data_IF_159194956208
#
_entry.id   IF_159194956208
#
_cell.length_a   1.000
_cell.length_b   1.000
_cell.length_c   1.000
_cell.angle_alpha   90.00
_cell.angle_beta   90.00
_cell.angle_gamma   90.00
#
_symmetry.space_group_name_H-M   'P 1'
#
loop_
_entity.id
_entity.type
_entity.pdbx_description
1 polymer ?
#
# COMPACT_ATOMS: atom_id res chain seq x y z
N UNK A 1 5.29 -7.18 -24.03
CA UNK A 1 6.45 -7.98 -24.08
C UNK A 1 6.21 -9.25 -24.29
N UNK A 2 7.31 -9.64 -25.20
CA UNK A 2 7.34 -11.52 -25.36
C UNK A 2 8.12 -12.19 -24.33
N UNK A 3 8.19 -13.31 -24.10
CA UNK A 3 8.32 -14.30 -22.86
C UNK A 3 10.24 -14.08 -23.54
N UNK A 4 11.03 -13.75 -22.22
CA UNK A 4 12.31 -14.00 -23.04
C UNK A 4 13.02 -15.28 -22.93
N UNK A 5 13.66 -15.88 -23.91
CA UNK A 5 14.10 -16.81 -24.05
C UNK A 5 14.98 -17.29 -22.92
N UNK A 6 14.33 -18.09 -22.01
CA UNK A 6 15.16 -18.74 -20.70
C UNK A 6 15.97 -19.44 -21.43
N UNK A 7 17.18 -19.42 -21.21
CA UNK A 7 18.64 -19.56 -21.57
C UNK A 7 18.45 -21.08 -20.47
N UNK A 8 19.37 -21.79 -20.62
CA UNK A 8 19.41 -23.20 -19.80
C UNK A 8 19.10 -23.03 -18.33
N UNK A 9 19.29 -21.51 -17.56
CA UNK A 9 18.89 -21.60 -16.23
C UNK A 9 17.28 -21.71 -16.19
N UNK A 10 17.03 -22.74 -15.08
CA UNK A 10 15.83 -22.84 -14.61
C UNK A 10 15.77 -21.45 -14.01
N UNK A 11 14.30 -20.75 -13.99
CA UNK A 11 13.90 -19.88 -13.34
C UNK A 11 13.36 -20.09 -11.77
N UNK A 12 12.86 -21.62 -11.95
CA UNK A 12 12.76 -22.00 -10.13
C UNK A 12 13.82 -22.44 -9.65
N UNK A 13 14.72 -22.37 -9.75
CA UNK A 13 15.96 -23.06 -8.97
C UNK A 13 16.36 -21.88 -8.03
N UNK A 14 16.23 -20.61 -8.21
CA UNK A 14 16.68 -20.03 -6.40
C UNK A 14 15.98 -18.36 -6.88
N UNK A 15 15.73 -17.73 -5.77
CA UNK A 15 15.46 -16.08 -5.53
C UNK A 15 16.15 -15.64 -7.02
N UNK A 16 16.95 -16.12 -7.06
CA UNK A 16 17.70 -14.72 -7.69
C UNK A 16 17.38 -15.26 -9.12
N UNK A 17 17.39 -15.95 -10.04
CA UNK A 17 17.04 -16.82 -11.67
C UNK A 17 15.74 -16.51 -11.32
N UNK A 18 14.41 -16.32 -10.38
CA UNK A 18 12.97 -16.17 -10.76
C UNK A 18 12.84 -14.66 -10.62
N UNK A 19 13.66 -14.02 -10.01
CA UNK A 19 13.39 -12.63 -9.75
C UNK A 19 14.11 -11.72 -11.44
N UNK A 20 15.37 -12.39 -11.53
CA UNK A 20 15.75 -12.31 -13.03
C UNK A 20 15.16 -12.62 -14.11
N UNK A 21 13.87 -13.08 -13.73
CA UNK A 21 13.04 -13.57 -14.68
C UNK A 21 11.92 -12.94 -14.69
N UNK A 22 11.47 -12.75 -13.55
CA UNK A 22 10.47 -12.00 -13.72
C UNK A 22 10.31 -10.20 -13.52
N UNK A 23 11.25 -9.64 -13.34
CA UNK A 23 11.70 -8.65 -13.05
C UNK A 23 10.86 -7.76 -14.63
N UNK A 24 11.86 -8.40 -15.60
CA UNK A 24 11.54 -7.56 -16.73
C UNK A 24 9.91 -6.91 -16.86
N UNK A 25 9.41 -8.27 -16.64
CA UNK A 25 7.59 -8.24 -16.85
C UNK A 25 6.78 -6.92 -15.87
N UNK A 26 7.73 -7.08 -14.45
CA UNK A 26 7.23 -5.92 -13.76
C UNK A 26 7.54 -4.46 -14.11
N UNK A 27 8.94 -4.54 -14.72
CA UNK A 27 9.09 -2.96 -15.25
C UNK A 27 8.68 -3.21 -16.12
N UNK A 28 7.85 -4.14 -17.21
CA UNK A 28 6.76 -3.23 -18.29
C UNK A 28 5.95 -2.71 -18.07
N UNK A 29 5.18 -3.83 -16.90
CA UNK A 29 4.36 -3.31 -16.98
C UNK A 29 3.93 -2.02 -15.98
N UNK A 30 4.53 -1.48 -15.29
CA UNK A 30 4.79 -0.46 -13.94
C UNK A 30 5.88 1.01 -14.23
N UNK A 31 6.46 0.78 -15.49
CA UNK A 31 7.46 1.79 -16.11
C UNK A 31 7.40 2.01 -17.69
N UNK A 32 6.59 1.26 -18.32
CA UNK A 32 6.67 1.13 -19.87
C UNK A 32 5.34 2.82 -20.08
N UNK A 33 5.58 3.52 -20.76
CA UNK A 33 5.07 4.44 -21.75
C UNK A 33 3.74 4.22 -22.05
N UNK A 34 2.46 4.66 -21.78
CA UNK A 34 1.34 4.49 -22.17
C UNK A 34 0.56 5.40 -22.16
N UNK A 35 -0.48 5.60 -23.08
CA UNK A 35 -1.35 6.68 -23.51
C UNK A 35 -3.26 6.52 -22.56
N UNK A 36 -2.74 5.75 -21.75
CA UNK A 36 -4.28 5.59 -20.49
C UNK A 36 -3.65 4.91 -19.48
N UNK A 37 -3.86 5.78 -18.59
CA UNK A 37 -3.35 5.74 -16.95
C UNK A 37 -4.48 4.46 -16.22
N UNK A 38 -5.46 3.81 -16.96
CA UNK A 38 -6.73 3.28 -16.51
C UNK A 38 -6.24 1.72 -16.80
N UNK A 39 -5.45 1.18 -17.46
CA UNK A 39 -4.73 -0.11 -18.40
C UNK A 39 -3.10 0.23 -18.21
N UNK A 40 -2.59 -1.13 -17.10
CA UNK A 40 -1.19 -1.41 -17.73
C UNK A 40 -0.77 -1.93 -18.74
N UNK A 41 0.38 -1.49 -19.16
CA UNK A 41 1.09 -2.52 -20.74
C UNK A 41 0.87 -3.65 -20.54
N UNK A 42 0.60 -4.69 -21.25
CA UNK A 42 0.25 -5.56 -21.72
C UNK A 42 1.61 -6.29 -21.66
N UNK A 43 1.85 -8.01 -21.18
CA UNK A 43 2.93 -8.82 -21.55
C UNK A 43 1.96 -9.92 -22.29
N UNK A 44 2.85 -10.49 -23.34
CA UNK A 44 2.27 -11.87 -23.71
C UNK A 44 1.59 -12.59 -22.86
N UNK A 45 0.09 -13.44 -23.01
CA UNK A 45 0.23 -14.71 -22.52
C UNK A 45 1.20 -16.09 -22.46
N UNK A 46 2.21 -16.22 -23.17
CA UNK A 46 3.05 -16.90 -23.13
C UNK A 46 3.74 -16.88 -21.87
N UNK A 47 4.50 -15.33 -21.42
CA UNK A 47 5.38 -14.89 -20.82
C UNK A 47 4.71 -14.81 -19.60
N UNK A 48 3.11 -14.47 -19.26
CA UNK A 48 2.21 -14.51 -18.18
C UNK A 48 1.96 -15.82 -17.27
N UNK A 49 1.66 -17.16 -18.61
CA UNK A 49 2.02 -18.65 -18.16
C UNK A 49 3.01 -18.57 -17.83
N UNK A 50 4.21 -18.26 -18.58
CA UNK A 50 5.84 -18.79 -17.58
C UNK A 50 6.05 -18.43 -16.59
N UNK A 51 5.66 -17.34 -15.90
CA UNK A 51 6.10 -16.44 -14.95
C UNK A 51 5.15 -17.50 -14.02
N UNK A 52 3.85 -17.19 -13.79
CA UNK A 52 2.82 -17.69 -13.04
C UNK A 52 4.16 -19.71 -12.76
N UNK A 53 3.86 -20.24 -13.76
CA UNK A 53 4.94 -21.59 -13.55
C UNK A 53 6.22 -21.93 -13.13
N UNK A 54 7.04 -20.37 -13.14
CA UNK A 54 8.07 -20.26 -12.71
C UNK A 54 8.11 -20.54 -11.17
N UNK A 55 7.04 -19.47 -10.85
CA UNK A 55 6.45 -19.26 -9.43
C UNK A 55 5.90 -20.18 -8.42
N UNK A 56 5.38 -20.92 -8.96
CA UNK A 56 4.29 -22.07 -8.49
C UNK A 56 5.69 -23.20 -8.31
N UNK A 57 6.38 -23.63 -9.22
CA UNK A 57 7.85 -24.14 -9.21
C UNK A 57 8.35 -24.00 -8.08
N UNK A 58 8.97 -22.59 -8.12
CA UNK A 58 9.89 -22.27 -7.56
C UNK A 58 9.26 -22.12 -5.71
N UNK A 59 7.79 -22.23 -5.07
CA UNK A 59 7.36 -22.27 -3.88
C UNK A 59 7.15 -24.04 -3.46
N UNK A 60 7.17 -24.65 -4.60
CA UNK A 60 6.66 -26.16 -5.26
C UNK A 60 8.08 -26.95 -4.63
N UNK A 61 9.40 -26.21 -4.75
CA UNK A 61 11.09 -26.95 -4.75
C UNK A 61 11.56 -26.26 -3.21
N UNK A 62 10.73 -24.80 -2.95
CA UNK A 62 11.13 -24.60 -1.43
C UNK A 62 10.41 -25.77 -0.49
N UNK A 63 9.28 -25.80 -0.65
CA UNK A 63 8.23 -26.55 0.26
C UNK A 63 9.18 -28.19 0.15
N UNK A 64 9.57 -28.52 -0.62
CA UNK A 64 10.42 -30.12 -0.41
C UNK A 64 11.85 -30.59 -0.20
N UNK A 65 11.65 -29.02 -0.24
CA UNK A 65 13.26 -28.73 0.50
C UNK A 65 12.79 -28.63 1.91
N UNK A 66 12.30 -28.05 2.27
CA UNK A 66 11.94 -27.57 3.97
C UNK A 66 11.38 -29.67 4.39
N UNK A 67 10.59 -30.11 3.76
CA UNK A 67 9.89 -31.33 4.10
C UNK A 67 10.98 -32.10 4.63
N UNK A 68 11.99 -32.44 2.99
CA UNK A 68 12.83 -33.27 2.88
C UNK A 68 14.14 -33.15 4.65
N UNK A 69 14.16 -31.70 5.03
CA UNK A 69 15.14 -31.31 6.20
C UNK A 69 14.40 -31.99 7.28
N UNK A 70 13.05 -31.85 7.10
CA UNK A 70 12.32 -32.00 8.73
C UNK A 70 12.29 -33.48 8.87
N UNK A 71 12.49 -34.31 8.04
CA UNK A 71 12.78 -36.01 8.03
C UNK A 71 14.35 -36.36 8.03
N UNK A 72 14.92 -36.04 7.62
CA UNK A 72 16.28 -35.94 7.77
C UNK A 72 16.80 -35.39 9.84
N UNK A 73 16.13 -34.62 10.58
CA UNK A 73 16.62 -34.24 11.58
C UNK A 73 16.13 -34.76 12.67
N UNK A 74 16.56 -35.85 13.30
CA UNK A 74 17.06 -36.37 14.54
C UNK A 74 17.25 -36.09 15.74
N UNK A 75 18.02 -34.79 15.61
CA UNK A 75 19.36 -34.24 15.79
C UNK A 75 18.60 -32.91 16.78
N UNK A 76 18.70 -32.38 17.71
CA UNK A 76 18.15 -30.94 18.23
C UNK A 76 19.32 -30.65 18.37
N UNK A 77 19.19 -29.39 17.37
CA UNK A 77 20.14 -28.46 17.34
C UNK A 77 19.34 -26.38 17.76
N UNK A 78 19.48 -25.25 17.88
CA UNK A 78 19.07 -24.68 18.31
C UNK A 78 18.75 -23.99 16.73
N UNK A 79 17.38 -23.83 16.72
CA UNK A 79 16.28 -23.68 15.54
C UNK A 79 16.68 -22.44 14.71
N UNK A 80 17.34 -21.92 14.12
CA UNK A 80 17.85 -21.37 12.77
C UNK A 80 16.07 -20.91 12.40
N UNK A 81 15.12 -20.68 12.42
CA UNK A 81 14.34 -19.98 11.99
C UNK A 81 14.53 -19.60 10.43
N UNK A 82 14.19 -20.87 9.75
CA UNK A 82 13.92 -20.88 7.75
C UNK A 82 13.06 -19.79 7.14
N UNK A 83 13.56 -18.83 7.14
CA UNK A 83 12.42 -18.21 6.02
C UNK A 83 10.93 -18.85 5.79
N UNK A 84 10.07 -18.81 6.26
CA UNK A 84 8.67 -19.25 5.77
C UNK A 84 8.90 -19.39 4.26
N UNK A 85 8.35 -20.82 3.83
CA UNK A 85 7.82 -20.69 1.99
C UNK A 85 7.58 -19.37 1.15
N UNK A 86 8.21 -18.97 0.74
CA UNK A 86 7.63 -17.75 -0.13
C UNK A 86 7.99 -16.38 0.61
N UNK A 87 8.37 -16.07 1.57
CA UNK A 87 8.62 -15.04 2.75
C UNK A 87 9.67 -14.31 1.67
N UNK A 88 10.47 -14.73 0.96
CA UNK A 88 11.80 -14.00 0.16
C UNK A 88 11.14 -13.25 -0.85
N UNK A 89 10.64 -14.07 -1.33
CA UNK A 89 9.93 -13.42 -2.73
C UNK A 89 8.36 -12.15 -2.21
N UNK A 90 7.93 -12.20 -1.25
CA UNK A 90 7.56 -11.36 -0.78
C UNK A 90 8.11 -10.01 -0.43
N UNK A 91 9.03 -9.95 0.38
CA UNK A 91 9.83 -9.34 0.39
C UNK A 91 10.58 -8.51 -0.69
N UNK A 92 11.21 -9.25 -1.29
CA UNK A 92 11.37 -8.90 -2.79
C UNK A 92 10.61 -7.42 -3.11
N UNK A 93 9.35 -8.31 -3.58
CA UNK A 93 8.11 -7.52 -4.15
C UNK A 93 7.84 -6.32 -2.89
N UNK A 94 7.92 -6.37 -1.63
CA UNK A 94 8.13 -4.91 -0.92
C UNK A 94 8.63 -3.92 -1.33
N UNK A 95 10.07 -4.47 -1.18
CA UNK A 95 11.47 -3.74 -1.43
C UNK A 95 11.16 -3.07 -2.72
N UNK A 96 10.84 -3.93 -4.32
CA UNK A 96 10.40 -3.07 -4.97
C UNK A 96 9.09 -2.20 -5.28
N UNK A 97 8.48 -2.16 -4.74
CA UNK A 97 7.24 -1.87 -4.66
C UNK A 97 7.73 -0.24 -3.75
N UNK A 98 8.49 -0.28 -2.46
CA UNK A 98 9.27 1.20 -2.13
C UNK A 98 9.53 1.37 -3.21
N UNK A 99 10.98 1.01 -3.70
CA UNK A 99 11.47 1.71 -5.04
C UNK A 99 11.10 2.61 -5.79
N UNK A 100 10.02 2.10 -6.39
CA UNK A 100 8.58 2.46 -7.31
C UNK A 100 8.34 3.48 -6.70
N UNK A 101 7.78 3.85 -5.75
CA UNK A 101 6.84 4.81 -4.98
C UNK A 101 8.20 5.77 -4.25
N UNK A 102 9.38 5.66 -4.27
CA UNK A 102 11.01 6.38 -4.32
C UNK A 102 10.77 6.92 -5.22
N UNK A 103 11.36 6.25 -6.12
CA UNK A 103 11.42 6.74 -8.00
C UNK A 103 10.27 7.87 -8.55
N UNK A 104 9.37 7.54 -7.53
CA UNK A 104 7.53 8.36 -8.29
C UNK A 104 7.89 9.92 -7.95
N UNK A 105 8.04 9.76 -5.92
CA UNK A 105 8.38 10.81 -5.07
C UNK A 105 9.31 11.23 -5.69
N UNK A 106 10.68 11.36 -6.03
CA UNK A 106 11.82 12.40 -6.44
C UNK A 106 11.70 12.68 -7.87
N UNK A 107 10.14 11.93 -8.82
CA UNK A 107 9.74 13.26 -10.24
C UNK A 107 8.78 14.11 -9.47
N UNK A 108 8.85 14.03 -8.45
CA UNK A 108 7.25 15.74 -8.22
C UNK A 108 8.18 16.80 -8.46
N UNK A 109 6.61 17.38 -8.66
CA UNK A 109 7.41 19.14 -9.05
C UNK A 109 7.86 19.59 -8.09
N UNK A 110 8.49 20.48 -8.22
CA UNK A 110 9.04 21.47 -7.26
C UNK A 110 7.90 22.46 -7.08
N UNK A 111 6.84 23.32 -7.80
CA UNK A 111 5.76 23.44 -7.54
C UNK A 111 4.62 23.01 -6.97
N UNK A 112 4.30 23.52 -5.95
CA UNK A 112 3.13 22.59 -5.15
C UNK A 112 1.96 22.94 -5.69
N UNK A 113 1.89 24.23 -6.21
CA UNK A 113 0.13 23.96 -7.36
C UNK A 113 -0.15 22.84 -8.75
N UNK A 114 0.93 22.33 -8.89
CA UNK A 114 1.76 21.36 -9.72
C UNK A 114 1.35 20.27 -9.11
N UNK A 115 1.48 19.98 -7.80
CA UNK A 115 1.67 18.60 -7.21
C UNK A 115 0.33 18.02 -7.37
N UNK A 116 -0.91 18.55 -6.78
CA UNK A 116 -2.15 17.97 -6.93
C UNK A 116 -2.38 16.96 -8.39
N UNK A 117 -2.09 17.68 -9.77
CA UNK A 117 -2.14 17.50 -10.81
C UNK A 117 -1.01 16.23 -10.94
N UNK A 118 0.05 16.18 -10.70
CA UNK A 118 0.85 15.17 -10.68
C UNK A 118 0.79 14.07 -10.19
N UNK A 119 0.27 14.28 -8.86
CA UNK A 119 -0.23 12.99 -7.79
C UNK A 119 -1.67 12.06 -8.45
N UNK A 120 -2.43 12.25 -9.00
CA UNK A 120 -3.34 11.42 -9.06
C UNK A 120 -2.83 10.73 -10.27
N UNK A 121 -2.59 10.99 -11.90
CA UNK A 121 -2.35 10.10 -12.86
C UNK A 121 -0.97 9.16 -12.41
N UNK A 122 -0.27 9.41 -11.57
CA UNK A 122 0.69 9.50 -10.85
C UNK A 122 0.43 8.00 -9.86
N UNK A 123 -0.36 8.18 -9.04
CA UNK A 123 -0.99 7.14 -8.35
C UNK A 123 -2.28 6.22 -9.69
N UNK A 124 -2.91 6.71 -10.54
CA UNK A 124 -3.91 5.80 -11.09
C UNK A 124 -2.91 4.58 -11.83
N UNK A 125 -2.12 5.31 -12.50
CA UNK A 125 -0.71 4.32 -13.23
C UNK A 125 -0.08 3.35 -11.98
N UNK A 126 0.20 3.63 -10.76
CA UNK A 126 1.12 3.10 -9.84
C UNK A 126 -0.15 1.95 -9.29
N UNK A 127 -1.28 2.15 -9.24
CA UNK A 127 -2.33 1.38 -8.64
C UNK A 127 -2.45 0.42 -9.60
N UNK A 128 -2.58 0.65 -10.78
CA UNK A 128 -3.45 -0.11 -11.87
C UNK A 128 -2.17 -1.16 -12.12
N UNK A 129 -1.12 -0.31 -12.24
CA UNK A 129 0.13 -1.39 -12.45
C UNK A 129 0.36 -2.97 -11.29
N UNK A 130 0.44 -2.28 -10.07
CA UNK A 130 0.50 -2.71 -8.87
C UNK A 130 -0.75 -4.01 -8.84
N UNK A 131 -1.76 -3.41 -9.42
CA UNK A 131 -3.15 -4.52 -9.52
C UNK A 131 -3.05 -5.66 -10.72
N UNK A 132 -2.19 -5.38 -11.46
CA UNK A 132 -1.32 -6.21 -12.41
C UNK A 132 -0.92 -7.18 -11.85
N UNK A 133 0.39 -6.61 -11.36
CA UNK A 133 0.97 -7.25 -10.57
C UNK A 133 0.99 -8.38 -10.00
N UNK A 134 -0.61 -7.94 -8.69
CA UNK A 134 -1.11 -8.83 -7.85
C UNK A 134 -1.77 -9.60 -8.57
N UNK A 135 -2.34 -9.79 -9.80
CA UNK A 135 -3.08 -10.62 -10.74
C UNK A 135 -1.85 -11.92 -11.42
N UNK A 136 -0.60 -11.06 -11.91
CA UNK A 136 0.15 -11.74 -12.15
C UNK A 136 0.86 -12.95 -11.36
N UNK A 137 1.19 -12.09 -9.93
CA UNK A 137 1.56 -13.26 -8.83
C UNK A 137 0.63 -13.40 -7.49
N UNK A 138 -0.46 -13.61 -7.60
CA UNK A 138 -1.53 -14.55 -7.33
C UNK A 138 -1.60 -15.72 -6.65
N UNK A 139 -0.03 -16.16 -6.96
CA UNK A 139 0.41 -17.36 -6.51
C UNK A 139 1.04 -16.99 -5.11
N UNK A 140 1.43 -16.41 -4.45
CA UNK A 140 1.94 -15.12 -3.48
C UNK A 140 0.91 -15.12 -2.90
N UNK A 141 -0.55 -14.85 -2.93
CA UNK A 141 -1.34 -14.26 -2.09
C UNK A 141 -2.18 -15.43 -1.50
N UNK A 142 -2.21 -16.66 -2.54
CA UNK A 142 -2.60 -17.86 -2.05
C UNK A 142 -2.14 -18.80 -1.07
N UNK A 143 -0.29 -18.79 -1.21
CA UNK A 143 0.31 -19.92 -0.69
C UNK A 143 1.34 -19.47 0.53
N UNK A 144 1.60 -18.26 0.12
CA UNK A 144 2.17 -17.34 1.21
C UNK A 144 1.28 -16.21 1.60
N UNK A 145 1.04 -15.00 1.58
CA UNK A 145 0.21 -14.19 2.35
C UNK A 145 -0.86 -14.98 2.98
N UNK A 146 -2.09 -15.98 2.60
CA UNK A 146 -2.46 -16.32 3.59
C UNK A 146 -2.14 -16.95 3.95
N UNK A 147 -1.15 -18.48 4.38
CA UNK A 147 -0.59 -18.71 5.71
C UNK A 147 -0.11 -17.82 6.59
N UNK A 148 0.83 -16.44 6.56
CA UNK A 148 1.21 -16.22 6.81
C UNK A 148 0.37 -15.35 7.96
N UNK A 149 -1.06 -14.54 7.56
CA UNK A 149 -2.10 -14.47 7.62
C UNK A 149 -2.81 -15.50 9.02
N UNK A 150 -2.92 -16.68 8.61
CA UNK A 150 -3.45 -18.03 9.31
C UNK A 150 -1.90 -18.21 10.78
N UNK A 151 -0.96 -17.93 10.48
CA UNK A 151 0.21 -17.91 11.40
C UNK A 151 0.21 -16.45 12.35
N UNK A 152 -0.80 -15.57 12.25
CA UNK A 152 -1.38 -14.58 12.57
C UNK A 152 -0.73 -12.85 12.28
N UNK A 153 -0.02 -13.51 11.42
CA UNK A 153 1.10 -11.96 10.89
C UNK A 153 0.34 -11.13 10.16
N UNK A 154 -1.02 -11.62 10.09
CA UNK A 154 -1.83 -10.03 9.25
C UNK A 154 -2.57 -9.08 9.36
N UNK A 155 -2.86 -8.16 9.01
CA UNK A 155 -3.04 -6.55 9.51
C UNK A 155 -4.00 -6.57 11.02
N UNK A 156 -4.57 -7.33 10.94
CA UNK A 156 -5.31 -7.67 12.55
C UNK A 156 -5.10 -8.87 13.25
N UNK A 157 -4.42 -8.43 14.05
CA UNK A 157 -3.83 -9.95 15.02
C UNK A 157 -4.30 -10.33 16.04
N UNK A 158 -4.21 -11.72 16.46
CA UNK A 158 -4.57 -11.97 17.94
C UNK A 158 -4.07 -11.10 18.97
N UNK A 159 -3.14 -10.66 19.44
CA UNK A 159 -2.31 -9.73 19.87
C UNK A 159 -3.20 -8.61 20.23
N UNK A 160 -3.42 -7.56 18.62
CA UNK A 160 -4.32 -6.39 18.93
C UNK A 160 -5.61 -6.47 19.80
N UNK A 161 -5.93 -7.90 19.51
CA UNK A 161 -7.64 -8.26 20.35
C UNK A 161 -7.42 -8.63 21.74
N UNK A 162 -6.17 -9.41 22.23
CA UNK A 162 -6.03 -9.42 23.80
C UNK A 162 -5.50 -8.06 23.73
N UNK A 163 -4.85 -7.30 23.84
CA UNK A 163 -4.28 -5.79 24.11
C UNK A 163 -5.80 -4.95 24.43
N UNK A 164 -6.68 -5.23 23.45
CA UNK A 164 -8.13 -4.81 23.74
C UNK A 164 -9.10 -5.01 24.44
N UNK A 165 -9.08 -6.78 25.07
CA UNK A 165 -9.59 -7.32 25.71
C UNK A 165 -9.09 -6.96 27.10
N UNK A 166 -7.81 -6.82 27.65
CA UNK A 166 -7.21 -6.62 28.72
C UNK A 166 -7.78 -5.13 29.52
N UNK A 167 -8.41 -3.91 28.37
CA UNK A 167 -8.64 -2.64 28.17
C UNK A 167 -9.91 -2.52 28.64
N UNK A 168 -10.53 -3.72 28.22
CA UNK A 168 -12.20 -3.66 28.25
C UNK A 168 -13.19 -4.49 29.05
N UNK A 169 -12.57 -5.55 29.87
CA UNK A 169 -13.36 -6.12 31.13
C UNK A 169 -13.95 -7.41 30.48
N UNK A 170 -13.02 -8.50 31.26
CA UNK A 170 -13.78 -9.75 30.99
C UNK A 170 -15.53 -9.92 30.63
N UNK A 171 -15.82 -9.85 28.96
CA UNK A 171 -16.86 -11.38 28.47
C UNK A 171 -16.90 -11.05 27.40
N UNK A 172 -16.35 -11.68 26.57
CA UNK A 172 -16.73 -12.81 25.60
C UNK A 172 -15.46 -13.26 24.63
N UNK A 173 -15.42 -14.67 24.01
CA UNK A 173 -14.29 -15.12 23.53
C UNK A 173 -14.83 -15.21 22.57
N UNK A 174 -13.85 -15.24 21.54
CA UNK A 174 -14.06 -15.56 20.03
C UNK A 174 -14.97 -14.82 19.15
N UNK A 175 -15.93 -14.99 19.54
CA UNK A 175 -17.05 -14.04 18.75
C UNK A 175 -16.57 -12.37 18.41
N UNK A 176 -15.70 -12.07 19.30
CA UNK A 176 -14.96 -10.40 18.69
C UNK A 176 -14.22 -10.11 17.56
N UNK A 177 -13.29 -11.26 17.06
CA UNK A 177 -12.32 -11.04 16.10
C UNK A 177 -13.15 -10.62 14.82
N UNK A 178 -14.47 -11.11 14.94
CA UNK A 178 -14.94 -10.72 13.41
C UNK A 178 -15.99 -9.49 13.75
N UNK A 179 -16.28 -9.18 14.79
CA UNK A 179 -17.16 -8.06 15.36
C UNK A 179 -16.23 -6.80 15.33
N UNK A 180 -15.20 -7.17 15.73
CA UNK A 180 -14.13 -6.04 15.94
C UNK A 180 -12.90 -5.74 14.33
N UNK A 181 -13.14 -6.71 13.61
CA UNK A 181 -12.75 -7.02 12.44
C UNK A 181 -13.95 -5.82 10.82
N UNK A 182 -15.34 -5.95 11.54
CA UNK A 182 -16.49 -5.24 11.15
C UNK A 182 -16.44 -3.81 11.15
N UNK A 183 -16.24 -3.29 12.74
CA UNK A 183 -15.57 -1.91 13.37
C UNK A 183 -14.34 -1.39 12.77
N UNK A 184 -13.43 -2.00 12.76
CA UNK A 184 -12.58 -1.57 12.38
C UNK A 184 -12.70 -1.55 10.51
N UNK A 185 -13.41 -1.95 9.94
CA UNK A 185 -13.84 -1.76 8.44
C UNK A 185 -14.75 -0.97 8.29
N UNK A 186 -15.61 -0.62 9.21
CA UNK A 186 -16.63 0.49 9.00
C UNK A 186 -15.97 2.25 9.28
N UNK A 187 -14.72 2.28 9.43
CA UNK A 187 -13.74 3.26 9.85
C UNK A 187 -13.12 3.14 7.83
N UNK A 188 -13.55 2.74 7.55
CA UNK A 188 -13.17 2.27 5.54
C UNK A 188 -14.11 2.32 5.32
N UNK A 189 -15.52 2.65 5.50
CA UNK A 189 -17.10 2.72 4.86
C UNK A 189 -16.97 1.71 4.31
N UNK A 190 -17.47 0.58 5.11
CA UNK A 190 -17.83 -0.63 5.08
C UNK A 190 -19.56 -0.27 5.84
N UNK A 191 -20.36 -0.94 5.35
CA UNK A 191 -21.29 -0.93 6.36
C UNK A 191 -22.38 -2.51 6.11
N UNK A 192 -22.29 -2.81 7.28
CA UNK A 192 -22.57 -4.35 7.73
C UNK A 192 -23.84 -4.74 6.64
N UNK A 193 -23.92 -5.88 5.77
CA UNK A 193 -24.67 -6.23 4.91
C UNK A 193 -24.69 -5.59 3.98
N UNK A 194 -23.13 -4.59 3.46
CA UNK A 194 -22.79 -4.01 2.17
C UNK A 194 -22.73 -5.05 1.12
N UNK A 195 -22.43 -4.68 -0.18
CA UNK A 195 -22.31 -4.97 -1.47
C UNK A 195 -20.84 -5.66 -0.97
N UNK A 196 -20.67 -7.04 -1.75
CA UNK A 196 -19.09 -7.71 -1.30
C UNK A 196 -17.70 -7.01 -1.59
N UNK A 197 -18.09 -6.28 -2.81
CA UNK A 197 -16.92 -4.94 -3.70
C UNK A 197 -16.88 -4.17 -2.52
N UNK A 198 -17.66 -3.67 -1.66
CA UNK A 198 -17.19 -2.75 -0.38
C UNK A 198 -16.65 -3.08 0.29
N UNK A 199 -16.76 -4.21 0.97
CA UNK A 199 -15.99 -5.33 1.73
C UNK A 199 -14.39 -5.11 1.29
N UNK A 200 -14.71 -5.58 0.48
CA UNK A 200 -12.88 -5.73 -0.51
C UNK A 200 -12.53 -4.34 -0.56
N UNK A 201 -13.00 -4.08 -0.87
CA UNK A 201 -12.41 -1.94 -0.80
C UNK A 201 -11.77 -1.77 0.33
N UNK A 202 -13.19 -1.49 1.57
CA UNK A 202 -12.62 -1.56 2.95
C UNK A 202 -11.12 -2.45 3.45
N UNK A 203 -11.50 -3.75 3.65
CA UNK A 203 -10.38 -4.69 3.60
C UNK A 203 -8.86 -3.74 2.71
N UNK A 204 -8.70 -3.58 1.19
CA UNK A 204 -7.73 -3.29 0.67
C UNK A 204 -7.15 -1.69 1.66
N UNK A 205 -7.98 -1.02 2.00
CA UNK A 205 -7.66 -0.16 2.62
C UNK A 205 -6.94 -0.26 3.83
N UNK A 206 -7.66 -0.78 4.97
CA UNK A 206 -7.59 -1.41 6.37
C UNK A 206 -6.22 -1.78 6.12
N UNK A 207 -5.63 -2.91 4.92
CA UNK A 207 -4.40 -3.52 4.82
C UNK A 207 -3.46 -2.46 4.64
N UNK A 208 -3.86 -1.46 3.25
CA UNK A 208 -2.94 -0.22 3.30
C UNK A 208 -2.49 0.29 4.05
N UNK A 209 -3.13 0.79 5.11
CA UNK A 209 -3.28 1.35 6.41
C UNK A 209 -2.36 0.87 7.49
N UNK A 210 -2.33 -0.54 7.43
CA UNK A 210 -1.46 -0.88 8.38
C UNK A 210 -0.09 -0.99 8.49
N UNK A 211 0.61 -1.48 9.29
CA UNK A 211 1.97 -1.38 9.85
C UNK A 211 2.70 -1.82 8.80
N UNK A 212 3.89 -1.77 8.19
CA UNK A 212 5.08 -2.82 8.14
C UNK A 212 5.21 -3.90 8.26
N UNK A 213 5.32 -4.05 9.38
CA UNK A 213 5.44 -5.36 10.03
C UNK A 213 4.51 -6.51 10.07
N UNK A 214 3.66 -6.41 9.28
CA UNK A 214 2.10 -7.10 9.06
C UNK A 214 2.70 -7.57 7.10
N UNK A 215 1.79 -9.06 7.08
CA UNK A 215 1.80 -9.03 5.83
C UNK A 215 0.20 -9.21 5.15
N UNK A 216 -0.02 -8.92 4.17
CA UNK A 216 -0.87 -8.23 3.41
C UNK A 216 -0.63 -8.62 1.89
N UNK A 217 -2.20 -8.89 1.30
CA UNK A 217 -1.87 -8.87 -0.02
C UNK A 217 -1.39 -7.94 -0.92
N UNK A 218 -0.50 -8.37 -1.89
CA UNK A 218 0.43 -7.67 -3.27
C UNK A 218 -0.59 -6.36 -3.58
N UNK A 219 -1.61 -6.18 -3.89
CA UNK A 219 -2.48 -5.15 -3.93
C UNK A 219 -2.18 -4.31 -2.55
N UNK A 220 -2.59 -4.36 -1.63
CA UNK A 220 -2.56 -3.74 -0.30
C UNK A 220 -1.24 -3.31 -0.07
N UNK A 221 -0.21 -4.54 -0.48
CA UNK A 221 1.32 -3.96 0.05
C UNK A 221 1.74 -2.79 -0.91
N UNK A 222 1.67 -2.77 -1.99
CA UNK A 222 1.80 -1.72 -3.32
C UNK A 222 0.95 -0.04 -2.72
N UNK A 223 -0.04 -0.36 -2.17
CA UNK A 223 -0.97 0.83 -1.69
C UNK A 223 -0.02 1.25 -0.53
N UNK A 224 0.15 0.37 0.39
CA UNK A 224 1.01 0.64 1.90
C UNK A 224 2.14 1.46 1.18
N UNK A 225 3.11 1.19 0.56
CA UNK A 225 4.62 1.76 -0.11
C UNK A 225 3.87 2.64 -0.91
N UNK A 226 3.31 3.15 -1.28
CA UNK A 226 2.89 4.26 -1.86
C UNK A 226 2.57 5.31 -0.50
N UNK A 227 1.39 5.06 0.24
CA UNK A 227 1.63 5.35 1.25
C UNK A 227 2.69 6.16 1.74
N UNK A 228 3.32 5.23 2.59
CA UNK A 228 4.74 5.74 3.62
C UNK A 228 5.85 6.03 2.58
N UNK A 229 6.29 5.90 1.29
CA UNK A 229 7.33 6.40 0.44
C UNK A 229 7.01 7.42 0.19
N UNK A 230 5.28 8.08 -0.89
CA UNK A 230 5.42 8.91 -1.38
C UNK A 230 4.46 9.91 -0.54
N UNK A 231 3.20 9.24 0.30
CA UNK A 231 2.27 10.34 0.59
C UNK A 231 2.78 10.99 2.10
N UNK A 232 3.29 10.11 2.55
CA UNK A 232 3.70 10.52 4.23
C UNK A 232 4.83 11.71 4.03
N UNK A 233 5.82 10.96 3.41
CA UNK A 233 6.76 12.25 2.86
C UNK A 233 5.68 13.95 2.55
N UNK A 234 5.29 13.86 1.61
CA UNK A 234 4.45 15.24 1.33
C UNK A 234 3.08 15.51 2.08
N UNK A 235 2.78 14.64 3.14
CA UNK A 235 2.41 15.04 4.03
C UNK A 235 3.05 15.63 5.55
N UNK A 236 4.16 15.78 5.48
CA UNK A 236 5.22 15.83 6.46
C UNK A 236 5.78 17.28 6.39
N UNK A 237 5.31 17.85 7.27
CA UNK A 237 6.18 19.38 7.96
C UNK A 237 7.61 19.60 7.39
N UNK A 238 8.13 20.37 6.78
CA UNK A 238 9.50 21.09 6.68
C UNK A 238 9.83 20.86 7.91
N UNK A 239 10.81 19.82 8.51
CA UNK A 239 12.04 20.04 9.49
C UNK A 239 12.74 21.04 9.46
N UNK A 240 12.52 22.41 9.93
CA UNK A 240 13.45 23.85 10.28
C UNK A 240 14.21 23.41 11.32
N UNK A 241 15.18 22.88 10.29
CA UNK A 241 16.92 22.34 10.69
C UNK A 241 17.59 23.76 11.41
N UNK A 242 16.99 24.13 12.44
CA UNK A 242 17.62 25.39 13.12
C UNK A 242 16.90 26.07 14.31
N UNK A 243 16.58 25.75 15.56
CA UNK A 243 16.63 26.41 16.63
C UNK A 243 16.79 25.46 18.26
N UNK A 244 18.12 25.01 18.52
CA UNK A 244 18.21 25.19 19.88
C UNK A 244 17.53 26.91 20.21
N UNK A 245 16.31 26.74 21.46
CA UNK A 245 15.87 27.76 21.92
C UNK A 245 15.29 27.34 23.20
N UNK A 246 15.73 27.69 24.66
CA UNK A 246 15.28 27.80 25.86
C UNK A 246 13.76 27.53 25.58
N UNK A 247 13.04 26.82 27.08
CA UNK A 247 11.70 27.13 27.28
C UNK A 247 11.62 28.65 27.76
N UNK A 248 11.04 29.16 27.28
CA UNK A 248 10.42 30.34 27.51
C UNK A 248 9.06 30.66 27.06
N UNK A 249 7.43 30.51 28.12
CA UNK A 249 6.58 30.89 27.87
C UNK A 249 6.22 31.18 26.56
N UNK A 250 5.41 30.68 25.75
CA UNK A 250 4.57 30.68 24.64
C UNK A 250 3.05 31.49 24.94
N UNK A 251 2.82 32.62 24.40
CA UNK A 251 1.87 33.38 24.61
C UNK A 251 0.70 32.72 23.69
N UNK A 252 -0.87 33.00 24.42
CA UNK A 252 -1.76 32.94 23.49
C UNK A 252 -1.93 33.85 21.85
N UNK A 253 -1.57 33.65 20.89
CA UNK A 253 -1.06 34.05 19.91
C UNK A 253 -0.75 33.41 18.49
N UNK A 254 -2.01 33.23 18.09
CA UNK A 254 -1.74 32.52 16.38
C UNK A 254 -1.38 31.17 15.69
N UNK A 255 -2.53 30.19 15.49
CA UNK A 255 -2.11 28.92 15.30
C UNK A 255 -1.77 28.94 13.98
N UNK A 256 -1.92 29.86 12.96
CA UNK A 256 -1.45 30.00 11.47
C UNK A 256 -0.15 29.79 11.05
N UNK A 257 0.78 29.78 11.68
CA UNK A 257 1.96 29.65 11.68
C UNK A 257 2.74 28.39 11.44
N UNK A 258 2.75 27.00 11.70
CA UNK A 258 3.03 26.01 11.62
C UNK A 258 3.58 26.12 10.40
N UNK A 259 4.89 24.99 9.92
CA UNK A 259 5.19 24.99 8.17
C UNK A 259 4.11 24.14 7.99
N UNK A 260 3.43 24.55 7.16
CA UNK A 260 2.75 23.33 6.60
C UNK A 260 2.82 22.01 5.52
N UNK A 261 2.69 21.31 5.42
CA UNK A 261 3.13 19.96 4.56
C UNK A 261 3.12 20.56 3.35
N UNK A 262 3.56 20.26 2.24
CA UNK A 262 4.17 20.35 0.65
C UNK A 262 2.40 20.14 -0.08
N UNK A 263 2.12 18.81 0.34
CA UNK A 263 0.55 18.21 -0.24
C UNK A 263 -0.65 19.02 0.32
N UNK A 264 -0.35 20.03 1.62
CA UNK A 264 -1.28 20.57 2.36
C UNK A 264 -1.13 22.06 1.65
N UNK A 265 -0.39 22.71 1.34
CA UNK A 265 -0.15 23.56 0.62
C UNK A 265 -0.98 24.12 -0.98
N UNK A 266 -0.62 22.29 -1.48
CA UNK A 266 -1.43 22.15 -2.87
C UNK A 266 -2.66 22.02 -2.66
N UNK A 267 -3.11 21.41 -1.63
CA UNK A 267 -4.66 21.26 -1.55
C UNK A 267 -5.32 22.62 -0.89
N UNK A 268 -4.71 23.35 -0.70
CA UNK A 268 -5.08 24.80 0.16
C UNK A 268 -5.12 25.37 -1.20
N UNK A 269 -4.29 25.52 -2.21
CA UNK A 269 -4.57 26.59 -3.41
C UNK A 269 -5.57 25.80 -4.46
N UNK A 270 -5.15 24.60 -4.18
CA UNK A 270 -6.74 23.87 -5.28
C UNK A 270 -8.04 24.33 -5.05
N UNK A 271 -8.72 24.01 -3.38
CA UNK A 271 -9.78 24.88 -3.02
C UNK A 271 -9.57 26.14 -2.93
N UNK A 272 -8.73 27.37 -2.89
CA UNK A 272 -8.76 28.72 -3.12
C UNK A 272 -8.70 29.62 -4.35
N UNK A 273 -8.33 28.74 -5.67
CA UNK A 273 -8.69 28.94 -6.59
C UNK A 273 -9.97 29.69 -7.51
N UNK A 274 -10.81 30.89 -7.31
CA UNK A 274 -12.08 30.97 -7.79
C UNK A 274 -12.45 30.78 -9.29
N UNK A 275 -11.14 30.95 -10.08
CA UNK A 275 -10.90 31.41 -11.45
C UNK A 275 -11.07 29.56 -12.24
N UNK A 276 -10.57 28.76 -11.87
CA UNK A 276 -10.63 27.60 -12.64
C UNK A 276 -11.67 26.74 -12.57
N UNK A 277 -12.32 26.76 -13.68
CA UNK A 277 -13.63 26.36 -13.73
C UNK A 277 -13.86 25.24 -12.54
N UNK A 278 -15.09 25.02 -11.91
CA UNK A 278 -15.43 25.02 -10.57
C UNK A 278 -15.68 23.27 -10.44
N UNK A 279 -16.03 22.75 -11.46
CA UNK A 279 -15.93 21.46 -12.09
C UNK A 279 -14.37 20.55 -12.07
N UNK A 280 -13.65 21.09 -12.65
CA UNK A 280 -12.04 20.54 -12.79
C UNK A 280 -11.71 20.80 -11.42
N UNK A 281 -11.56 21.79 -10.85
CA UNK A 281 -11.43 21.91 -9.25
C UNK A 281 -11.98 20.86 -8.01
N UNK A 282 -13.09 20.67 -8.61
CA UNK A 282 -14.42 19.68 -7.89
C UNK A 282 -13.66 18.13 -8.40
N UNK A 283 -13.24 17.69 -9.15
CA UNK A 283 -12.98 16.78 -10.05
C UNK A 283 -11.50 16.08 -9.30
N UNK A 284 -10.16 17.17 -9.13
CA UNK A 284 -9.15 16.86 -8.36
C UNK A 284 -9.34 16.76 -6.96
N UNK A 285 -9.79 17.13 -6.73
CA UNK A 285 -10.38 17.54 -4.88
C UNK A 285 -11.01 15.95 -5.01
N UNK A 286 -11.97 15.60 -5.65
CA UNK A 286 -12.35 13.77 -5.63
C UNK A 286 -11.25 12.97 -5.96
N UNK A 287 -10.53 12.89 -6.79
CA UNK A 287 -9.80 11.83 -7.32
C UNK A 287 -8.56 11.92 -6.20
N UNK A 288 -8.31 13.21 -5.37
CA UNK A 288 -7.09 13.34 -4.74
C UNK A 288 -7.76 12.30 -2.95
N UNK A 289 -8.77 12.82 -2.62
CA UNK A 289 -9.75 12.18 -1.94
C UNK A 289 -9.46 10.88 -1.86
N UNK A 290 -9.89 10.81 -2.95
CA UNK A 290 -10.19 8.80 -2.99
C UNK A 290 -9.17 8.17 -3.27
N UNK A 291 -7.60 8.93 -3.47
CA UNK A 291 -6.48 8.48 -3.70
C UNK A 291 -6.08 8.35 -1.81
N UNK A 292 -6.26 9.11 -1.28
CA UNK A 292 -6.01 9.54 0.04
C UNK A 292 -6.38 8.00 0.93
N UNK A 293 -7.64 7.88 0.53
CA UNK A 293 -8.78 7.16 0.74
C UNK A 293 -7.69 4.87 0.70
N UNK A 294 -7.82 5.41 -0.64
CA UNK A 294 -7.31 3.53 -1.19
C UNK A 294 -5.84 3.71 -0.64
N UNK A 295 -4.68 4.83 -0.59
CA UNK A 295 -3.49 4.13 0.09
C UNK A 295 -3.42 4.03 1.72
N UNK A 296 -4.83 4.56 2.45
CA UNK A 296 -4.71 3.75 3.98
C UNK A 296 -4.66 5.28 4.83
N UNK A 297 -5.00 6.22 4.22
CA UNK A 297 -4.94 7.52 4.73
C UNK A 297 -5.64 7.65 5.68
N UNK A 298 -6.03 7.62 6.95
CA UNK A 298 -6.96 7.72 7.81
C UNK A 298 -8.26 8.40 8.16
N UNK A 299 -9.83 8.26 8.32
CA UNK A 299 -10.52 8.98 8.06
C UNK A 299 -10.59 10.95 8.64
N UNK A 300 -9.29 10.22 10.22
CA UNK A 300 -9.00 11.37 11.18
C UNK A 300 -7.93 12.33 10.92
N UNK A 301 -7.15 12.38 9.57
CA UNK A 301 -6.21 13.12 9.20
C UNK A 301 -6.95 14.49 8.74
N UNK A 302 -6.26 15.83 8.89
CA UNK A 302 -6.83 17.10 8.91
C UNK A 302 -6.98 17.15 7.42
N UNK A 303 -6.21 16.96 6.09
CA UNK A 303 -6.19 17.18 5.05
C UNK A 303 -7.51 16.08 4.28
N UNK A 304 -7.63 15.20 4.50
CA UNK A 304 -8.59 14.08 4.48
C UNK A 304 -10.05 14.68 4.59
N UNK A 305 -10.10 15.20 5.57
CA UNK A 305 -11.51 16.32 6.61
C UNK A 305 -11.77 17.12 5.87
N UNK A 306 -10.39 18.05 5.36
CA UNK A 306 -10.94 19.24 4.62
C UNK A 306 -11.38 19.22 3.14
N UNK A 307 -10.49 17.85 2.57
CA UNK A 307 -11.60 17.11 1.46
C UNK A 307 -12.52 16.79 1.19
N UNK A 308 -12.62 16.27 2.33
CA UNK A 308 -14.74 15.65 2.22
C UNK A 308 -15.36 17.14 2.69
N UNK A 309 -14.96 17.25 3.80
CA UNK A 309 -15.92 18.86 3.78
C UNK A 309 -15.90 19.83 2.84
N UNK A 310 -14.85 19.95 1.72
CA UNK A 310 -15.59 20.63 -0.11
C UNK A 310 -16.12 20.01 -0.02
N UNK A 311 -16.03 18.53 -0.48
CA UNK A 311 -16.89 17.59 -1.44
C UNK A 311 -17.98 17.59 -1.31
N UNK A 312 -18.86 17.90 0.33
CA UNK A 312 -20.05 17.42 0.96
C UNK A 312 -20.78 19.56 0.80
N UNK A 313 -19.60 20.26 0.71
CA UNK A 313 -20.59 21.78 1.26
C UNK A 313 -20.56 22.42 -0.18
N UNK A 314 -20.16 21.70 -1.42
CA UNK A 314 -20.27 21.87 -2.76
C UNK A 314 -20.04 23.42 -2.77
N UNK A 315 -18.66 24.06 -2.72
CA UNK A 315 -18.56 25.46 -2.88
C UNK A 315 -18.06 26.11 -1.63
N UNK A 316 -17.27 26.80 -1.33
CA UNK A 316 -16.78 27.50 -0.19
C UNK A 316 -18.09 28.60 -0.15
N UNK A 317 -17.83 29.10 0.82
CA UNK A 317 -18.96 30.16 1.33
C UNK A 317 -17.37 31.08 1.74
N UNK A 318 -17.69 32.35 0.69
CA UNK A 318 -17.45 33.52 1.26
C UNK A 318 -17.23 33.91 2.29
N UNK A 319 -15.82 34.31 3.13
CA UNK A 319 -15.51 35.29 3.58
C UNK A 319 -15.28 36.58 3.47
#
# INVERSE_FOLDING_TARGET
MPNPSAGSANPSASLSALWGYILPALNHIVRSPTNSTDKAPAIEPSYHIGIHTATYNYFTAQSEAANARANSSADKGPSTVQPASGADLYEHLDKYFMDLARELLLGTPEDDMALVQYIIPCFKRYSVGAHSINRLLNYVNRHYVKRAVDEDQGWLTLSDIFDAVIEEGNTRKAKSLRERRVEELKKWGYEEGGLAETLVLAEQRAEAASTLNCVVPLAALALRRFRTEFIEPLLAAPKVKGKKGTPGAASVGDKSHLPKSRLAYGVRELLGVQDVSSEECLGLARDLAATLCAVGVRYGHPLRKKLDKFLTTGTPKCL
#
